data_IF_009969058878
#
_entry.id   IF_009969058878
#
_cell.length_a   1.000
_cell.length_b   1.000
_cell.length_c   1.000
_cell.angle_alpha   90.00
_cell.angle_beta   90.00
_cell.angle_gamma   90.00
#
_symmetry.space_group_name_H-M   'P 1'
#
loop_
_entity.id
_entity.type
_entity.pdbx_description
1 polymer ?
#
# COMPACT_ATOMS: atom_id res chain seq x y z
N UNK A 1 13.71 -5.41 -7.20
CA UNK A 1 12.90 -5.76 -6.00
C UNK A 1 14.56 -5.77 -4.88
N UNK A 2 15.83 -5.17 -5.33
CA UNK A 2 16.91 -4.77 -4.60
C UNK A 2 16.30 -4.10 -3.65
N UNK A 3 15.90 -2.86 -3.74
CA UNK A 3 15.57 -1.75 -2.53
C UNK A 3 15.15 -2.07 -1.72
N UNK A 4 14.23 -3.43 -1.67
CA UNK A 4 13.43 -4.16 -0.59
C UNK A 4 14.33 -5.08 0.01
N UNK A 5 15.47 -5.78 -0.64
CA UNK A 5 16.02 -6.43 -0.02
C UNK A 5 17.63 -5.56 1.13
N UNK A 6 17.32 -4.58 0.40
CA UNK A 6 18.84 -3.15 1.08
C UNK A 6 17.84 -2.71 2.62
N UNK A 7 16.76 -2.62 2.19
CA UNK A 7 15.69 -2.02 3.52
C UNK A 7 16.20 -3.37 4.60
N UNK A 8 15.45 -4.37 4.31
CA UNK A 8 15.99 -5.47 5.10
C UNK A 8 17.39 -5.67 5.95
N UNK A 9 18.19 -5.65 4.90
CA UNK A 9 19.98 -5.58 5.60
C UNK A 9 19.46 -4.49 6.35
N UNK A 10 19.29 -3.09 5.86
CA UNK A 10 19.87 -1.95 6.75
C UNK A 10 19.52 -2.00 7.90
N UNK A 11 18.32 -2.53 8.07
CA UNK A 11 17.27 -2.10 9.69
C UNK A 11 18.04 -4.33 10.53
N UNK A 12 18.76 -4.98 9.64
CA UNK A 12 19.71 -5.89 10.60
C UNK A 12 21.18 -5.70 10.96
N UNK A 13 21.32 -4.21 10.27
CA UNK A 13 22.31 -4.31 10.20
C UNK A 13 22.46 -2.78 11.19
N UNK A 14 22.04 -1.74 11.21
CA UNK A 14 21.94 -0.52 11.52
C UNK A 14 20.86 -0.52 12.42
N UNK A 15 20.06 -1.65 12.40
CA UNK A 15 18.49 -1.20 13.53
C UNK A 15 18.49 -1.41 15.23
N UNK A 16 17.96 -0.34 15.53
CA UNK A 16 18.14 -0.59 17.08
C UNK A 16 17.26 -1.58 17.37
N UNK A 17 17.06 -2.30 18.79
CA UNK A 17 16.67 -2.97 19.40
C UNK A 17 14.93 -2.20 20.14
N UNK A 18 14.22 -2.30 20.08
CA UNK A 18 13.26 -1.74 20.63
C UNK A 18 11.40 -2.49 21.32
N UNK A 19 11.06 -1.92 22.32
CA UNK A 19 10.05 -2.39 22.46
C UNK A 19 9.12 -1.89 22.26
N UNK A 20 7.65 -2.61 21.60
CA UNK A 20 6.38 -1.94 20.73
C UNK A 20 5.50 -2.35 21.67
N UNK A 21 4.07 -1.91 21.15
CA UNK A 21 2.63 -2.28 22.11
C UNK A 21 2.56 -3.51 22.20
N UNK A 22 2.76 -4.09 21.10
CA UNK A 22 2.57 -6.13 21.41
C UNK A 22 2.89 -6.88 21.94
N UNK A 23 4.57 -6.53 22.78
CA UNK A 23 5.38 -7.03 23.37
C UNK A 23 6.15 -8.09 22.58
N UNK A 24 5.69 -8.21 21.38
CA UNK A 24 7.23 -9.02 20.73
C UNK A 24 8.51 -8.47 20.56
N UNK A 25 8.40 -7.34 20.48
CA UNK A 25 9.56 -6.10 20.01
C UNK A 25 9.99 -6.20 18.77
N UNK A 26 10.85 -5.01 18.11
CA UNK A 26 11.40 -4.90 16.94
C UNK A 26 12.78 -5.16 16.92
N UNK A 27 13.30 -4.87 15.73
CA UNK A 27 14.23 -4.13 15.46
C UNK A 27 14.05 -2.75 13.97
N UNK A 28 14.46 -2.03 14.84
CA UNK A 28 14.04 -0.21 13.93
C UNK A 28 15.18 0.33 13.73
N UNK A 29 14.35 1.21 12.62
CA UNK A 29 15.44 2.55 11.96
C UNK A 29 14.52 3.58 11.53
N UNK A 30 14.47 4.77 11.52
CA UNK A 30 13.93 5.70 11.22
C UNK A 30 14.34 6.53 10.14
N UNK A 31 13.26 6.51 9.30
CA UNK A 31 13.77 7.53 8.21
C UNK A 31 14.34 6.46 7.17
N UNK A 32 14.00 5.92 5.83
CA UNK A 32 14.13 5.14 4.71
C UNK A 32 13.11 5.68 3.97
N UNK A 33 14.10 5.17 2.61
CA UNK A 33 13.14 5.88 0.78
C UNK A 33 13.18 4.62 0.12
N UNK A 34 12.15 4.03 -0.80
CA UNK A 34 13.12 3.25 -1.67
C UNK A 34 11.70 3.77 -2.67
N UNK A 35 12.85 3.68 -4.34
CA UNK A 35 12.30 3.99 -5.48
C UNK A 35 11.55 2.92 -6.29
N UNK A 36 10.80 2.90 -7.15
CA UNK A 36 10.52 1.61 -7.97
C UNK A 36 10.10 2.37 -9.32
N UNK A 37 11.22 2.40 -10.46
CA UNK A 37 10.74 2.34 -11.70
C UNK A 37 9.34 1.13 -12.22
N UNK A 38 8.31 1.98 -12.45
CA UNK A 38 6.88 1.02 -12.77
C UNK A 38 7.28 1.12 -14.55
N UNK A 39 7.39 1.68 -15.15
CA UNK A 39 8.26 1.36 -16.40
C UNK A 39 8.58 -0.04 -16.58
N UNK A 40 9.42 -0.50 -15.80
CA UNK A 40 10.58 -1.80 -15.94
C UNK A 40 9.62 -2.96 -15.44
N UNK A 41 8.42 -2.60 -14.94
CA UNK A 41 7.37 -3.79 -14.43
C UNK A 41 6.94 -3.53 -13.28
N UNK A 42 5.98 -4.73 -12.75
CA UNK A 42 5.42 -4.71 -11.52
C UNK A 42 5.70 -4.69 -10.25
N UNK A 43 6.16 -3.91 -9.18
CA UNK A 43 7.00 -4.42 -8.14
C UNK A 43 6.30 -5.19 -7.07
N UNK A 44 6.01 -6.86 -7.89
CA UNK A 44 5.88 -7.64 -6.67
C UNK A 44 7.27 -8.73 -6.41
N UNK A 45 7.36 -8.84 -5.21
CA UNK A 45 8.40 -9.09 -4.71
C UNK A 45 8.24 -10.69 -5.08
N UNK A 46 9.68 -11.56 -5.56
CA UNK A 46 9.90 -12.91 -6.14
C UNK A 46 10.71 -13.51 -5.17
N UNK A 47 11.26 -13.32 -3.84
CA UNK A 47 12.22 -14.18 -2.89
C UNK A 47 10.59 -14.81 -1.98
N UNK A 48 9.77 -14.27 -1.67
CA UNK A 48 8.51 -14.66 -1.48
C UNK A 48 7.01 -14.53 -1.79
N UNK A 49 6.16 -15.36 -2.45
CA UNK A 49 4.95 -15.48 -3.35
C UNK A 49 4.16 -14.69 -2.41
N UNK A 50 3.50 -13.66 -2.74
CA UNK A 50 2.63 -12.50 -2.20
C UNK A 50 0.82 -13.49 -2.70
N UNK A 51 0.28 -12.47 -1.63
CA UNK A 51 -1.18 -13.17 -2.08
C UNK A 51 -2.27 -12.22 -2.57
N UNK A 52 -1.33 -12.01 -4.28
CA UNK A 52 -1.92 -10.70 -5.18
C UNK A 52 -3.81 -9.89 -4.65
N UNK A 53 -4.55 -11.40 -4.20
CA UNK A 53 -5.71 -11.30 -4.42
C UNK A 53 -6.50 -10.44 -3.31
N UNK A 54 -5.72 -10.49 -2.24
CA UNK A 54 -5.58 -9.55 -0.76
C UNK A 54 -5.24 -8.37 -0.93
N UNK A 55 -4.60 -8.03 -2.17
CA UNK A 55 -3.65 -6.57 -2.20
C UNK A 55 -5.17 -6.01 -3.09
N UNK A 56 -5.14 -6.43 -4.22
CA UNK A 56 -6.30 -6.34 -5.05
C UNK A 56 -8.04 -5.43 -4.62
N UNK A 57 -8.36 -6.95 -3.52
CA UNK A 57 -9.54 -6.28 -3.19
C UNK A 57 -9.49 -5.39 -2.33
N UNK A 58 -8.25 -5.39 -1.39
CA UNK A 58 -8.32 -4.25 -0.34
C UNK A 58 -8.18 -2.74 -0.94
N UNK A 59 -7.37 -2.39 -2.22
CA UNK A 59 -7.51 -1.76 -2.79
C UNK A 59 -8.89 -1.21 -3.51
N UNK A 60 -9.61 -2.29 -4.11
CA UNK A 60 -10.71 -1.71 -4.66
C UNK A 60 -11.94 -1.49 -3.73
N UNK A 61 -11.47 -1.78 -2.00
CA UNK A 61 -12.03 -1.86 -1.14
C UNK A 61 -11.78 -0.81 -0.17
N UNK A 62 -11.01 0.24 -0.66
CA UNK A 62 -10.31 1.51 -0.54
C UNK A 62 -10.88 2.07 -1.28
N UNK A 63 -10.92 1.95 -2.50
CA UNK A 63 -11.84 2.87 -3.60
C UNK A 63 -13.21 3.25 -3.48
N UNK A 64 -13.83 2.12 -3.02
CA UNK A 64 -14.64 2.07 -2.68
C UNK A 64 -15.61 2.96 -1.49
N UNK A 65 -14.32 3.52 -0.65
CA UNK A 65 -14.62 3.96 0.39
C UNK A 65 -15.45 3.63 1.72
N UNK A 66 -15.43 2.38 1.80
CA UNK A 66 -15.88 1.04 2.63
C UNK A 66 -14.89 1.08 4.03
N UNK A 67 -15.38 0.94 5.39
CA UNK A 67 -15.16 0.26 6.13
C UNK A 67 -15.24 -0.72 7.03
N UNK A 68 -16.43 -1.58 6.28
CA UNK A 68 -16.73 -3.03 6.78
C UNK A 68 -16.01 -4.02 6.09
N UNK A 69 -15.41 -5.22 7.10
CA UNK A 69 -14.95 -6.55 6.33
C UNK A 69 -15.84 -7.44 5.52
N UNK A 70 -16.98 -6.73 5.08
CA UNK A 70 -18.01 -7.99 4.41
C UNK A 70 -17.66 -8.32 3.17
N UNK A 71 -17.16 -7.21 2.61
CA UNK A 71 -16.62 -7.23 1.11
C UNK A 71 -15.69 -8.05 0.72
N UNK A 72 -14.43 -7.81 1.96
CA UNK A 72 -13.50 -8.60 1.82
C UNK A 72 -13.47 -10.55 2.14
N UNK A 73 -14.48 -10.59 3.27
CA UNK A 73 -14.87 -11.95 3.54
C UNK A 73 -15.49 -12.94 2.29
N UNK A 74 -16.19 -12.15 1.90
CA UNK A 74 -17.11 -12.23 0.59
C UNK A 74 -15.85 -12.85 -0.70
N UNK A 75 -14.99 -12.62 -0.44
CA UNK A 75 -13.74 -12.56 -1.81
C UNK A 75 -12.65 -13.26 -1.18
N UNK A 76 -12.81 -13.66 0.32
CA UNK A 76 -11.88 -14.59 0.56
C UNK A 76 -10.56 -14.22 1.12
N UNK A 77 -10.50 -13.06 2.14
CA UNK A 77 -9.60 -11.52 2.14
C UNK A 77 -9.89 -11.56 3.59
N UNK A 78 -9.35 -11.59 4.57
CA UNK A 78 -8.72 -11.83 6.15
C UNK A 78 -8.37 -11.12 6.51
N UNK A 79 -7.26 -10.16 6.06
CA UNK A 79 -6.37 -9.44 6.45
C UNK A 79 -6.76 -8.54 7.30
N UNK A 80 -7.98 -8.13 7.20
CA UNK A 80 -8.88 -7.17 8.62
C UNK A 80 -9.43 -7.65 9.64
N UNK A 81 -9.39 -8.96 9.76
CA UNK A 81 -10.83 -9.74 10.45
C UNK A 81 -10.58 -9.13 12.35
N UNK A 82 -8.72 -9.20 12.51
CA UNK A 82 -8.66 -9.05 14.19
C UNK A 82 -8.82 -7.74 14.53
N UNK A 83 -9.19 -6.49 13.41
CA UNK A 83 -9.10 -5.06 13.80
C UNK A 83 -11.13 -5.30 13.83
N UNK A 84 -11.72 -5.65 13.48
CA UNK A 84 -12.94 -5.91 13.16
C UNK A 84 -14.14 -5.55 14.81
N UNK A 85 -15.19 -4.86 14.77
CA UNK A 85 -15.97 -4.73 15.60
C UNK A 85 -16.90 -6.41 15.67
N UNK A 86 -17.64 -6.52 15.83
CA UNK A 86 -18.72 -7.63 16.01
C UNK A 86 -19.48 -7.56 15.14
N UNK A 87 -19.48 -6.33 14.31
CA UNK A 87 -20.53 -6.34 13.23
C UNK A 87 -19.90 -6.07 11.67
N UNK A 88 -18.52 -6.09 12.00
CA UNK A 88 -17.63 -6.13 11.12
C UNK A 88 -17.02 -4.65 10.54
N UNK A 89 -17.37 -3.88 11.09
CA UNK A 89 -16.63 -2.19 11.04
C UNK A 89 -15.40 -2.03 11.80
N UNK A 90 -14.71 -1.34 11.04
CA UNK A 90 -13.51 -0.57 11.29
C UNK A 90 -13.41 0.65 12.01
N UNK A 91 -14.32 1.08 11.45
CA UNK A 91 -14.55 3.01 11.90
C UNK A 91 -13.84 3.93 10.48
N UNK A 92 -13.79 5.04 10.78
CA UNK A 92 -13.37 5.73 9.84
C UNK A 92 -11.94 5.73 9.06
N UNK A 93 -11.71 4.62 9.28
CA UNK A 93 -10.05 3.92 8.09
C UNK A 93 -9.84 4.76 6.51
N UNK A 94 -8.72 4.02 5.84
CA UNK A 94 -8.13 4.42 4.84
C UNK A 94 -9.39 4.80 3.48
N UNK A 95 -9.95 4.24 3.50
CA UNK A 95 -11.33 4.42 2.38
C UNK A 95 -12.18 5.47 2.84
N UNK A 96 -12.85 5.10 3.95
CA UNK A 96 -13.48 6.49 4.12
C UNK A 96 -12.91 7.87 4.27
N UNK A 97 -11.64 7.82 4.53
CA UNK A 97 -11.08 9.48 4.92
C UNK A 97 -10.33 9.98 2.88
N UNK A 98 -10.10 8.60 1.86
CA UNK A 98 -10.00 8.87 0.69
C UNK A 98 -11.25 9.15 0.34
N UNK A 99 -12.20 8.78 0.58
CA UNK A 99 -13.73 8.70 -0.30
C UNK A 99 -14.81 9.95 0.28
N UNK A 100 -14.68 9.94 2.09
CA UNK A 100 -15.34 10.85 2.64
C UNK A 100 -15.14 11.23 3.79
N UNK A 101 -14.09 12.17 3.38
CA UNK A 101 -13.09 12.79 4.31
C UNK A 101 -14.33 13.53 5.15
N UNK A 102 -14.25 13.51 6.33
CA UNK A 102 -15.32 14.76 7.07
C UNK A 102 -14.32 16.03 7.47
N UNK A 103 -15.47 17.07 6.78
CA UNK A 103 -14.82 18.79 6.75
C UNK A 103 -15.30 18.79 8.02
N UNK A 104 -15.43 20.75 7.83
CA UNK A 104 -15.87 21.44 8.80
C UNK A 104 -17.43 21.24 8.38
N UNK A 105 -18.51 21.61 9.36
CA UNK A 105 -19.94 22.03 9.39
C UNK A 105 -20.69 20.75 8.89
N UNK A 106 -19.69 19.54 8.77
CA UNK A 106 -20.34 18.07 8.23
C UNK A 106 -20.20 18.06 7.09
N UNK A 107 -19.45 18.65 5.84
CA UNK A 107 -19.23 18.65 4.66
C UNK A 107 -18.61 17.52 4.34
N UNK A 108 -18.24 16.67 3.46
CA UNK A 108 -17.84 15.40 2.82
C UNK A 108 -17.05 15.72 1.96
N UNK A 109 -15.70 15.38 1.74
CA UNK A 109 -14.81 15.81 0.54
C UNK A 109 -13.90 14.16 0.07
N UNK A 110 -14.43 13.74 -1.01
CA UNK A 110 -13.99 12.95 -1.84
C UNK A 110 -12.18 13.06 -2.29
N UNK A 111 -11.46 13.44 -1.85
CA UNK A 111 -10.22 13.06 -1.86
C UNK A 111 -9.62 12.82 -3.43
N UNK A 112 -10.09 11.25 -3.96
CA UNK A 112 -9.63 10.44 -5.02
C UNK A 112 -10.74 11.01 -5.89
N UNK A 113 -11.81 11.39 -6.11
CA UNK A 113 -12.66 12.16 -7.20
C UNK A 113 -11.95 13.59 -7.54
N UNK A 114 -11.45 14.55 -6.61
CA UNK A 114 -10.92 15.53 -6.52
C UNK A 114 -9.39 15.34 -7.42
N UNK A 115 -9.13 14.22 -6.81
CA UNK A 115 -7.30 13.97 -7.22
C UNK A 115 -7.62 13.41 -9.00
N UNK A 116 -8.35 12.85 -9.32
CA UNK A 116 -8.80 12.49 -10.90
C UNK A 116 -8.81 13.80 -11.50
N UNK A 117 -9.70 14.37 -11.01
CA UNK A 117 -10.31 15.59 -11.84
C UNK A 117 -8.73 16.86 -11.98
N UNK A 118 -8.17 17.12 -10.96
CA UNK A 118 -7.11 18.05 -10.73
C UNK A 118 -6.21 17.13 -11.78
N UNK A 119 -5.66 15.97 -11.45
CA UNK A 119 -4.41 15.36 -12.56
C UNK A 119 -4.92 15.77 -14.07
N UNK A 120 -6.44 15.70 -14.10
CA UNK A 120 -6.71 15.75 -16.17
C UNK A 120 -7.00 17.41 -16.29
N UNK A 121 -7.47 18.16 -15.44
CA UNK A 121 -7.54 19.50 -15.53
C UNK A 121 -6.11 20.58 -15.49
N UNK A 122 -5.30 19.84 -14.45
CA UNK A 122 -4.48 20.72 -14.55
C UNK A 122 -3.08 19.45 -13.40
N UNK A 123 -2.58 18.76 -14.57
CA UNK A 123 -0.91 18.08 -14.18
C UNK A 123 0.17 18.28 -13.71
N UNK A 124 0.27 19.69 -13.69
CA UNK A 124 1.79 20.06 -12.80
C UNK A 124 1.37 20.96 -11.57
N UNK A 125 0.62 20.53 -11.10
CA UNK A 125 -0.06 21.14 -9.56
C UNK A 125 0.81 20.46 -8.78
N UNK A 126 1.14 20.81 -7.68
CA UNK A 126 1.99 20.64 -6.26
C UNK A 126 0.92 19.89 -5.15
N UNK A 127 -0.23 19.92 -5.96
CA UNK A 127 -0.98 19.99 -4.67
C UNK A 127 -2.05 18.43 -4.74
N UNK A 128 -1.55 17.15 -5.48
CA UNK A 128 -2.19 16.12 -5.45
C UNK A 128 -1.67 15.51 -4.27
N UNK A 129 -2.27 15.88 -3.02
CA UNK A 129 -2.27 14.77 -2.56
C UNK A 129 -3.36 14.42 -1.78
N UNK A 130 -3.45 13.12 -1.15
CA UNK A 130 -4.76 12.31 0.00
C UNK A 130 -3.52 11.95 1.08
N UNK A 131 -4.46 12.23 1.99
CA UNK A 131 -3.99 12.14 3.50
C UNK A 131 -5.49 11.33 3.81
N UNK A 132 -4.88 10.44 4.98
CA UNK A 132 -5.75 8.99 5.80
C UNK A 132 -5.43 9.83 6.96
N UNK A 133 -4.65 10.65 7.36
CA UNK A 133 -4.64 10.92 8.83
C UNK A 133 -5.22 12.36 9.30
N UNK A 134 -6.55 11.88 9.57
CA UNK A 134 -7.61 12.91 10.22
C UNK A 134 -7.21 12.78 11.39
N UNK A 135 -6.78 13.75 12.05
CA UNK A 135 -6.51 14.44 13.84
C UNK A 135 -7.80 13.88 14.01
N UNK A 136 -9.01 14.78 14.52
CA UNK A 136 -9.92 14.11 14.81
C UNK A 136 -10.77 12.91 14.51
N UNK A 137 -10.26 12.30 14.26
CA UNK A 137 -10.60 10.79 13.96
C UNK A 137 -10.28 9.72 14.32
N UNK A 138 -9.02 9.86 15.02
CA UNK A 138 -7.80 9.05 15.13
C UNK A 138 -8.21 7.92 15.90
N UNK A 139 -9.22 8.04 16.93
CA UNK A 139 -9.07 7.86 18.26
C UNK A 139 -10.67 6.46 17.71
N UNK A 140 -11.28 7.06 16.29
CA UNK A 140 -12.37 6.20 16.44
C UNK A 140 -11.94 5.14 15.23
N UNK A 141 -10.68 4.85 14.99
CA UNK A 141 -10.38 4.04 13.89
C UNK A 141 -9.93 2.90 15.01
N UNK A 142 -9.86 1.72 14.14
CA UNK A 142 -10.19 0.06 15.17
C UNK A 142 -8.07 -0.28 14.94
N UNK A 143 -7.60 1.27 13.61
CA UNK A 143 -6.26 0.79 13.34
C UNK A 143 -6.13 2.08 13.30
N UNK A 144 -5.35 3.06 13.27
CA UNK A 144 -4.89 4.38 12.91
C UNK A 144 -4.19 3.93 11.81
N UNK A 145 -4.27 5.05 10.42
CA UNK A 145 -3.22 4.78 8.88
C UNK A 145 -1.98 4.69 9.45
N UNK A 146 -1.15 3.51 9.24
CA UNK A 146 0.37 3.49 8.98
C UNK A 146 0.83 4.38 7.15
N UNK A 147 0.01 3.95 6.91
CA UNK A 147 0.31 4.64 5.56
C UNK A 147 -0.31 6.11 5.28
N UNK A 148 -0.24 7.49 5.76
CA UNK A 148 -0.71 8.12 5.93
C UNK A 148 -1.19 9.62 5.49
N UNK A 149 -0.38 9.34 4.29
CA UNK A 149 -0.52 10.24 3.25
C UNK A 149 0.44 10.04 1.65
N UNK A 150 -0.19 10.36 0.37
CA UNK A 150 0.53 9.80 -0.62
C UNK A 150 0.10 11.83 -1.31
N UNK A 151 1.80 11.61 -2.41
CA UNK A 151 1.36 12.43 -3.64
C UNK A 151 1.91 12.07 -5.09
N UNK A 152 0.97 12.29 -5.81
CA UNK A 152 1.05 12.28 -7.09
C UNK A 152 1.96 13.13 -7.59
N UNK A 153 2.33 13.19 -8.57
CA UNK A 153 3.55 14.31 -9.31
C UNK A 153 3.35 14.04 -10.99
N UNK A 154 3.50 14.93 -11.57
CA UNK A 154 3.62 14.81 -13.16
C UNK A 154 4.74 15.30 -13.74
N UNK A 155 5.13 14.65 -14.86
CA UNK A 155 6.45 15.14 -15.44
C UNK A 155 6.75 14.31 -16.73
N UNK A 156 6.94 15.56 -18.03
CA UNK A 156 7.25 14.21 -18.90
C UNK A 156 5.75 13.67 -19.48
N UNK A 157 4.51 13.63 -18.78
CA UNK A 157 3.57 12.75 -19.21
C UNK A 157 3.53 11.40 -17.97
N UNK A 158 4.58 11.53 -17.51
CA UNK A 158 4.77 10.41 -16.82
C UNK A 158 4.19 10.71 -15.19
N UNK A 159 3.08 9.67 -14.72
CA UNK A 159 2.82 9.94 -13.20
C UNK A 159 3.73 8.97 -12.28
N UNK A 160 4.27 9.70 -11.62
CA UNK A 160 5.08 9.18 -10.02
C UNK A 160 4.35 9.74 -9.35
N UNK A 161 4.10 8.32 -7.73
CA UNK A 161 3.51 8.81 -6.90
C UNK A 161 4.40 8.34 -5.96
N UNK A 162 4.53 9.31 -4.63
CA UNK A 162 5.37 8.78 -3.35
C UNK A 162 4.72 8.69 -2.18
N UNK A 163 4.62 7.59 -1.47
CA UNK A 163 3.80 6.83 -0.07
C UNK A 163 4.61 7.70 1.06
N UNK A 164 4.29 8.17 2.16
CA UNK A 164 4.86 8.44 3.61
C UNK A 164 4.43 7.35 4.31
N UNK A 165 4.70 6.38 4.73
CA UNK A 165 4.56 4.99 5.99
C UNK A 165 4.81 5.59 7.10
N UNK A 166 4.37 5.86 8.17
CA UNK A 166 4.78 6.26 9.18
C UNK A 166 5.20 5.26 10.52
N UNK A 167 4.76 4.06 10.04
CA UNK A 167 5.02 2.80 10.74
C UNK A 167 4.86 1.59 9.63
N UNK A 168 5.84 1.24 9.51
CA UNK A 168 6.14 -0.14 8.67
C UNK A 168 6.83 -1.52 9.06
N UNK A 169 5.57 -3.17 9.21
CA UNK A 169 6.32 -4.05 9.38
C UNK A 169 6.82 -4.69 8.11
N UNK A 170 8.02 -4.04 7.75
CA UNK A 170 9.32 -4.27 6.41
C UNK A 170 8.65 -6.32 6.37
N UNK A 171 8.53 -7.28 7.05
CA UNK A 171 8.39 -8.56 6.49
C UNK A 171 6.63 -8.52 6.07
N UNK A 172 5.95 -8.53 6.73
CA UNK A 172 4.57 -8.74 6.11
C UNK A 172 4.01 -7.61 5.46
N UNK A 173 4.31 -6.11 5.90
CA UNK A 173 3.24 -5.31 5.84
C UNK A 173 4.03 -4.73 4.52
N UNK A 174 5.08 -4.24 4.20
CA UNK A 174 5.81 -3.43 3.18
C UNK A 174 5.66 -3.69 1.69
N UNK A 175 5.93 -5.56 1.31
CA UNK A 175 5.71 -6.16 -0.03
C UNK A 175 4.28 -5.51 0.19
N UNK A 176 3.15 -5.98 0.69
CA UNK A 176 1.89 -5.35 0.23
C UNK A 176 1.75 -4.04 -0.14
N UNK A 177 2.03 -3.00 0.69
CA UNK A 177 2.10 -1.72 0.71
C UNK A 177 3.02 -1.60 -0.92
N UNK A 178 3.81 -2.09 -1.11
CA UNK A 178 4.66 -1.99 -2.56
C UNK A 178 3.91 -2.13 -3.61
N UNK A 179 3.06 -3.18 -3.77
CA UNK A 179 1.93 -3.87 -4.92
C UNK A 179 1.03 -3.17 -4.83
N UNK A 180 0.40 -2.33 -3.78
CA UNK A 180 -0.97 -1.78 -4.06
C UNK A 180 -0.80 -0.23 -4.17
N UNK A 181 -0.10 0.35 -3.42
CA UNK A 181 0.47 1.69 -3.81
C UNK A 181 1.02 1.94 -6.00
N UNK A 182 1.62 0.67 -5.98
CA UNK A 182 2.16 0.39 -7.38
C UNK A 182 0.98 0.42 -8.27
N UNK A 183 -0.30 -0.40 -7.87
CA UNK A 183 -1.45 -0.62 -8.53
C UNK A 183 -1.83 0.64 -8.43
N UNK A 184 -2.17 0.99 -7.57
CA UNK A 184 -2.84 2.32 -7.21
C UNK A 184 -2.52 3.27 -8.36
N UNK A 185 -1.11 3.54 -8.53
CA UNK A 185 -0.43 4.52 -9.61
C UNK A 185 -0.73 3.96 -11.00
N UNK A 186 -0.67 2.82 -11.12
CA UNK A 186 -1.01 2.41 -12.96
C UNK A 186 -2.58 2.48 -12.73
N UNK A 187 -3.44 2.54 -11.93
CA UNK A 187 -4.67 2.72 -12.16
C UNK A 187 -5.04 4.14 -12.59
N UNK A 188 -4.45 5.29 -11.15
CA UNK A 188 -4.60 6.73 -11.61
C UNK A 188 -4.06 7.41 -13.05
N UNK A 189 -2.73 6.78 -13.81
CA UNK A 189 -2.36 6.73 -15.07
C UNK A 189 -3.36 6.38 -15.73
N UNK A 190 -3.80 4.93 -16.13
CA UNK A 190 -4.73 4.79 -16.68
C UNK A 190 -5.70 5.83 -17.32
N UNK A 191 -6.77 5.77 -16.04
CA UNK A 191 -7.68 6.98 -16.48
C UNK A 191 -7.30 8.28 -16.69
N UNK A 192 -6.31 8.72 -16.44
CA UNK A 192 -5.97 9.49 -16.58
C UNK A 192 -5.02 10.10 -17.68
N UNK A 193 -5.41 8.57 -18.66
CA UNK A 193 -4.29 8.87 -19.87
C UNK A 193 -2.69 9.56 -19.34
N UNK A 194 -1.74 8.88 -18.52
CA UNK A 194 -0.95 8.92 -18.62
C UNK A 194 0.18 8.18 -18.52
N UNK A 195 1.69 8.43 -18.49
CA UNK A 195 2.38 6.86 -18.74
C UNK A 195 2.86 6.55 -17.32
N UNK A 196 3.48 5.60 -17.23
CA UNK A 196 3.95 5.12 -15.97
C UNK A 196 5.53 5.49 -15.40
N UNK A 197 5.25 6.36 -14.54
CA UNK A 197 7.13 7.23 -13.55
C UNK A 197 7.15 5.98 -12.58
N UNK A 198 7.19 6.88 -11.24
CA UNK A 198 7.98 6.23 -10.31
C UNK A 198 6.85 5.93 -9.18
N UNK A 199 7.03 4.81 -8.40
CA UNK A 199 6.46 4.77 -7.08
C UNK A 199 8.07 5.21 -6.27
N UNK A 200 7.52 6.13 -5.25
CA UNK A 200 8.72 6.29 -4.22
C UNK A 200 7.80 6.08 -2.57
N UNK A 201 8.18 5.20 -1.85
CA UNK A 201 8.10 4.81 -0.58
C UNK A 201 8.99 4.67 0.39
N UNK A 202 8.46 5.72 1.31
CA UNK A 202 9.13 6.85 2.68
C UNK A 202 8.76 6.43 3.41
N UNK A 203 9.67 6.15 4.42
CA UNK A 203 9.19 5.81 5.64
C UNK A 203 9.73 6.09 6.73
N UNK A 204 8.60 6.26 7.91
CA UNK A 204 8.87 6.59 9.37
C UNK A 204 9.62 5.60 10.20
N UNK A 205 8.66 4.99 10.96
CA UNK A 205 9.32 3.43 11.72
C UNK A 205 9.39 2.46 11.02
N UNK A 206 10.34 1.94 10.50
CA UNK A 206 10.67 0.56 9.55
C UNK A 206 11.36 -0.21 10.55
N UNK A 207 10.65 -0.99 10.70
CA UNK A 207 11.01 -2.28 11.35
C UNK A 207 10.45 -3.81 11.39
N UNK A 208 11.06 -4.31 11.86
CA UNK A 208 10.93 -6.39 11.87
C UNK A 208 10.74 -6.60 12.58
N UNK A 209 10.04 -7.05 13.33
CA UNK A 209 9.55 -8.12 14.23
C UNK A 209 10.86 -9.05 14.87
N UNK A 210 10.60 -9.25 16.03
CA UNK A 210 12.05 -10.17 16.54
C UNK A 210 11.33 -11.63 16.02
N UNK A 211 10.36 -12.20 16.26
CA UNK A 211 9.74 -13.30 15.51
C UNK A 211 9.80 -13.33 14.00
N UNK A 212 10.14 -12.44 13.35
CA UNK A 212 10.34 -12.55 11.92
C UNK A 212 11.74 -12.41 11.39
N UNK A 213 12.74 -12.73 12.37
CA UNK A 213 14.10 -13.09 11.99
C UNK A 213 14.56 -13.78 11.10
N UNK A 214 14.17 -14.96 11.54
CA UNK A 214 14.34 -16.15 10.36
C UNK A 214 14.10 -16.56 9.58
N UNK A 215 13.24 -15.92 9.28
CA UNK A 215 12.22 -15.27 7.66
C UNK A 215 12.64 -14.76 7.13
N UNK A 216 13.44 -13.42 7.48
CA UNK A 216 13.75 -12.52 7.04
C UNK A 216 15.10 -13.20 6.12
N UNK A 217 16.40 -13.52 7.39
CA UNK A 217 17.26 -14.38 6.75
C UNK A 217 17.18 -15.26 5.43
N UNK A 218 16.03 -16.10 5.88
CA UNK A 218 15.58 -17.12 4.49
C UNK A 218 15.55 -16.38 3.33
N UNK A 219 14.74 -15.55 3.36
CA UNK A 219 14.38 -14.30 2.16
C UNK A 219 15.49 -13.90 1.60
N UNK A 220 16.31 -13.41 2.52
CA UNK A 220 17.51 -12.62 1.65
C UNK A 220 18.52 -13.72 1.23
N UNK A 221 18.97 -14.95 1.28
CA UNK A 221 19.26 -15.87 0.82
C UNK A 221 18.49 -16.26 -0.62
N UNK A 222 17.87 -15.77 -0.94
CA UNK A 222 17.31 -16.64 -2.37
C UNK A 222 17.51 -15.43 -3.08
N UNK A 223 17.54 -15.79 -4.55
CA UNK A 223 17.76 -15.29 -5.80
C UNK A 223 15.99 -14.47 -6.44
N UNK A 224 16.75 -13.42 -7.04
CA UNK A 224 15.21 -12.65 -7.76
C UNK A 224 14.69 -13.47 -8.73
N UNK A 225 13.39 -13.53 -9.23
CA UNK A 225 12.94 -13.67 -10.37
C UNK A 225 13.05 -12.67 -11.40
N UNK A 226 12.97 -12.52 -12.57
CA UNK A 226 12.71 -10.97 -13.20
C UNK A 226 11.22 -9.84 -12.95
N UNK A 227 10.95 -9.02 -12.89
CA UNK A 227 9.46 -8.11 -12.19
C UNK A 227 8.34 -9.04 -13.27
N UNK A 228 7.36 -9.23 -12.65
CA UNK A 228 6.20 -9.67 -13.55
C UNK A 228 5.64 -8.23 -14.12
N UNK A 229 4.24 -8.67 -14.94
CA UNK A 229 3.54 -7.13 -15.45
C UNK A 229 2.20 -7.29 -15.02
N UNK A 230 1.91 -6.15 -14.58
CA UNK A 230 0.60 -6.04 -14.33
C UNK A 230 -0.27 -5.50 -15.64
N UNK A 231 -1.22 -5.87 -15.95
CA UNK A 231 -2.08 -5.92 -17.21
C UNK A 231 -3.69 -5.00 -16.44
N UNK A 232 -4.02 -3.91 -16.87
CA UNK A 232 -5.31 -3.95 -16.42
C UNK A 232 -6.04 -3.65 -17.64
N UNK A 233 -7.34 -3.85 -17.42
CA UNK A 233 -8.31 -3.92 -18.72
C UNK A 233 -8.30 -2.42 -19.39
N UNK A 234 -8.24 -2.00 -20.75
CA UNK A 234 -7.94 -1.29 -21.27
C UNK A 234 -9.71 -0.28 -21.35
N UNK A 235 -10.07 -0.77 -20.74
CA UNK A 235 -12.14 -0.26 -21.61
C UNK A 235 -12.77 -0.19 -20.17
N UNK A 236 -11.60 0.36 -19.06
CA UNK A 236 -12.21 0.76 -18.03
C UNK A 236 -11.40 2.41 -17.84
N UNK A 237 -12.30 3.22 -17.90
CA UNK A 237 -12.26 4.54 -18.07
C UNK A 237 -12.18 5.37 -16.62
N UNK A 238 -13.37 4.56 -15.64
CA UNK A 238 -13.34 5.67 -14.10
C UNK A 238 -12.68 4.71 -12.77
N UNK A 239 -11.74 5.22 -12.24
CA UNK A 239 -11.14 4.47 -10.80
C UNK A 239 -12.12 3.36 -9.96
N UNK A 240 -13.79 3.99 -10.12
CA UNK A 240 -14.41 3.41 -9.10
C UNK A 240 -15.11 2.19 -9.61
N UNK A 241 -15.05 2.02 -11.07
CA UNK A 241 -15.50 0.98 -11.84
C UNK A 241 -14.52 -0.11 -12.05
N UNK A 242 -13.76 0.09 -11.38
CA UNK A 242 -12.77 -1.63 -11.54
C UNK A 242 -12.73 -2.53 -10.76
N UNK A 243 -12.81 -4.10 -10.82
CA UNK A 243 -13.16 -5.35 -10.63
C UNK A 243 -12.04 -5.95 -10.41
N UNK A 244 -12.04 -7.25 -9.59
CA UNK A 244 -10.67 -7.93 -9.75
C UNK A 244 -10.43 -8.42 -10.60
N UNK A 245 -11.47 -8.58 -11.77
CA UNK A 245 -11.16 -9.17 -13.07
C UNK A 245 -10.50 -8.21 -14.08
N UNK A 246 -10.39 -7.04 -13.38
CA UNK A 246 -9.77 -6.12 -14.71
C UNK A 246 -7.88 -6.12 -14.43
N UNK A 247 -7.50 -6.84 -13.27
CA UNK A 247 -6.18 -7.07 -13.62
C UNK A 247 -5.71 -8.20 -13.58
N UNK A 248 -4.74 -8.42 -14.27
CA UNK A 248 -4.10 -10.13 -14.59
C UNK A 248 -2.28 -9.81 -14.29
N UNK A 249 -2.24 -10.35 -13.72
CA UNK A 249 -0.33 -10.45 -13.44
C UNK A 249 0.32 -11.88 -13.78
N UNK A 250 1.07 -10.83 -15.19
CA UNK A 250 1.07 -12.11 -15.87
C UNK A 250 2.97 -12.42 -15.70
N UNK A 251 3.11 -13.26 -15.49
CA UNK A 251 4.42 -13.61 -15.72
C UNK A 251 5.38 -13.75 -14.33
N UNK A 252 4.40 -14.26 -13.34
CA UNK A 252 4.82 -13.88 -11.72
C UNK A 252 5.45 -14.81 -11.06
N UNK A 253 6.70 -14.93 -11.23
CA UNK A 253 7.54 -16.13 -10.72
C UNK A 253 7.78 -15.65 -9.40
N UNK A 254 7.97 -16.44 -8.33
CA UNK A 254 8.73 -16.20 -6.75
C UNK A 254 8.93 -17.51 -6.84
N UNK A 255 9.72 -17.38 -4.97
CA UNK A 255 9.85 -18.87 -4.17
C UNK A 255 8.67 -18.57 -3.76
N UNK A 256 8.40 -19.93 -2.75
CA UNK A 256 7.31 -20.55 -1.86
C UNK A 256 7.18 -19.34 -1.12
N UNK A 257 6.07 -18.61 -0.17
CA UNK A 257 5.29 -18.45 0.67
C UNK A 257 6.49 -18.42 1.71
N UNK A 258 6.48 -17.55 2.80
CA UNK A 258 7.11 -17.69 4.24
C UNK A 258 6.09 -17.54 5.09
N UNK A 259 5.85 -17.91 6.00
CA UNK A 259 4.59 -17.46 7.18
C UNK A 259 5.31 -16.98 7.47
N UNK A 260 5.05 -15.93 8.80
CA UNK A 260 5.12 -15.47 9.85
C UNK A 260 4.06 -15.05 10.91
N UNK A 261 3.58 -14.87 11.84
CA UNK A 261 3.16 -14.66 12.86
C UNK A 261 2.68 -13.37 12.74
N UNK A 262 1.33 -12.34 12.81
CA UNK A 262 1.22 -10.85 12.53
C UNK A 262 0.75 -10.68 14.40
N UNK A 263 1.41 -9.45 14.56
CA UNK A 263 1.86 -8.99 16.03
C UNK A 263 0.50 -7.72 16.19
N UNK A 264 -0.35 -8.36 17.01
CA UNK A 264 -1.19 -7.32 17.35
C UNK A 264 -1.28 -6.91 18.94
#
# INVERSE_FOLDING_TARGET
MKQYHNLLRTILEKGEKKSDRTGTGTISIFGHQMRFDLSEGFPCITTKKLHLRSIIHELLWFLKGDNNIKYLNENGVRIWDEWADKDGNLGPVYGVQWRRWQGKDGDTHDQIKKLIKDLKENPHSRRHIISAWNVPYIENMALPPCHTIFQFYVLNEKLSCQLYQRSADVFLGVPFNIASYALLTMMVAKVCNLKLGDFIHTFGDAHIYLNHLDQVKLQLERDFFPLPKMKINNNVDDIFSFKYEDFELVDYQAHPHIKGEVSV
#
